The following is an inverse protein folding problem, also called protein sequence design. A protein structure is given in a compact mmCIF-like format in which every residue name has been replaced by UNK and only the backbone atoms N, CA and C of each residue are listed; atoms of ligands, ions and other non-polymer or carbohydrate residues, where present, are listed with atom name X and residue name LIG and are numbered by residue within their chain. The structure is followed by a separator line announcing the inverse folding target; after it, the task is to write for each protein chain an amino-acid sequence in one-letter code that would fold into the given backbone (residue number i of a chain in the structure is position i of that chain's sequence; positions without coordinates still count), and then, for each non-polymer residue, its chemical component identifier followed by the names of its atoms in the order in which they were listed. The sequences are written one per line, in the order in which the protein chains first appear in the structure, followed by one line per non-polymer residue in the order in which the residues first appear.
data_IF_848062691085
#
_entry.id   IF_848062691085
#
_cell.length_a   1.000
_cell.length_b   1.000
_cell.length_c   1.000
_cell.angle_alpha   90.00
_cell.angle_beta   90.00
_cell.angle_gamma   90.00
#
_symmetry.space_group_name_H-M   'P 1'
#
loop_
_entity.id
_entity.type
_entity.pdbx_description
1 polymer ?
#
# COMPACT_ATOMS: atom_id res chain seq x y z
N UNK A 1 14.35 -39.59 -27.75
CA UNK A 1 14.89 -38.54 -27.50
C UNK A 1 14.62 -37.38 -26.33
N UNK A 2 15.66 -37.09 -25.46
CA UNK A 2 15.95 -37.18 -24.16
C UNK A 2 14.97 -35.33 -24.07
N UNK A 3 14.13 -35.83 -22.96
CA UNK A 3 13.29 -34.31 -22.37
C UNK A 3 14.21 -33.54 -21.67
N UNK A 4 14.62 -32.29 -21.53
CA UNK A 4 15.54 -31.77 -21.21
C UNK A 4 14.36 -31.17 -19.78
N UNK A 5 15.14 -31.32 -18.71
CA UNK A 5 14.72 -31.07 -17.36
C UNK A 5 15.20 -29.84 -17.22
N UNK A 6 14.11 -29.18 -16.70
CA UNK A 6 14.67 -27.84 -16.64
C UNK A 6 15.31 -27.49 -15.67
N UNK A 7 16.30 -26.64 -15.33
CA UNK A 7 17.37 -26.63 -14.47
C UNK A 7 16.81 -25.98 -12.98
N UNK A 8 17.07 -26.05 -11.52
CA UNK A 8 16.32 -25.81 -11.03
C UNK A 8 17.27 -24.34 -10.00
N UNK A 9 17.81 -23.54 -11.85
CA UNK A 9 18.28 -22.48 -10.86
C UNK A 9 18.20 -21.17 -11.67
N UNK A 10 16.55 -20.44 -12.23
CA UNK A 10 15.97 -20.09 -13.13
C UNK A 10 14.72 -19.46 -12.15
N UNK A 11 14.67 -20.05 -11.25
CA UNK A 11 13.40 -19.72 -10.27
C UNK A 11 13.39 -18.13 -9.16
N UNK A 12 14.93 -18.03 -9.18
CA UNK A 12 15.14 -16.69 -8.24
C UNK A 12 15.05 -15.32 -8.29
N UNK A 13 15.00 -15.41 -10.17
CA UNK A 13 14.87 -13.15 -10.05
C UNK A 13 13.63 -13.10 -11.06
N UNK A 14 13.19 -13.81 -12.06
CA UNK A 14 12.07 -13.36 -12.32
C UNK A 14 10.40 -12.95 -11.08
N UNK A 15 11.05 -13.58 -10.11
CA UNK A 15 9.48 -13.13 -8.74
C UNK A 15 9.97 -11.60 -8.39
N UNK A 16 10.69 -10.54 -9.40
CA UNK A 16 10.79 -9.71 -8.29
C UNK A 16 10.39 -8.12 -9.81
N UNK A 17 9.30 -8.42 -10.42
CA UNK A 17 8.66 -7.91 -11.58
C UNK A 17 7.16 -7.98 -11.51
N UNK A 18 6.70 -7.89 -10.63
CA UNK A 18 5.45 -7.75 -10.38
C UNK A 18 4.53 -7.82 -8.58
N UNK A 19 5.86 -7.32 -7.59
CA UNK A 19 5.55 -6.83 -6.49
C UNK A 19 5.03 -5.26 -7.35
N UNK A 20 3.62 -4.83 -7.12
CA UNK A 20 3.15 -3.74 -6.72
C UNK A 20 3.57 -3.66 -5.45
N UNK A 21 4.50 -2.41 -5.24
CA UNK A 21 4.76 -2.21 -3.69
C UNK A 21 3.11 -2.91 -3.07
N UNK A 22 3.23 -3.02 -2.28
CA UNK A 22 1.98 -3.12 -1.22
C UNK A 22 2.18 -1.52 -0.53
N UNK A 23 1.20 -0.80 -1.29
CA UNK A 23 1.68 0.71 -0.58
C UNK A 23 0.87 0.76 0.56
N UNK A 24 2.05 1.20 1.40
CA UNK A 24 1.64 1.21 2.70
C UNK A 24 0.78 2.34 2.57
N UNK A 25 -0.78 2.22 2.73
CA UNK A 25 -1.76 3.03 2.16
C UNK A 25 -3.02 2.99 3.17
N UNK A 26 -3.06 4.60 2.86
CA UNK A 26 -4.30 5.11 3.39
C UNK A 26 -5.54 4.44 2.48
N UNK A 27 -7.11 4.15 3.34
CA UNK A 27 -8.02 4.03 2.37
C UNK A 27 -9.04 4.55 1.90
N UNK A 28 -9.15 5.97 2.60
CA UNK A 28 -9.80 7.35 2.42
C UNK A 28 -9.59 7.96 3.16
N UNK A 29 -9.85 9.98 2.80
CA UNK A 29 -9.86 10.86 3.77
C UNK A 29 -11.50 11.64 3.39
N UNK A 30 -11.58 12.65 4.56
CA UNK A 30 -12.45 13.46 4.56
C UNK A 30 -12.95 13.95 3.57
N UNK A 31 -14.06 13.37 2.86
CA UNK A 31 -14.44 14.59 1.46
C UNK A 31 -15.14 15.93 1.62
N UNK A 32 -15.17 16.18 2.38
CA UNK A 32 -15.47 17.50 3.57
C UNK A 32 -17.22 17.42 3.62
N UNK A 33 -17.73 18.76 3.70
CA UNK A 33 -16.74 20.02 3.37
C UNK A 33 -16.00 20.18 4.74
N UNK A 34 -14.80 20.90 4.51
CA UNK A 34 -14.02 21.24 5.43
C UNK A 34 -14.61 22.58 6.40
N UNK A 35 -14.70 22.42 7.66
CA UNK A 35 -15.12 22.95 8.66
C UNK A 35 -13.90 23.90 9.42
N UNK A 36 -13.98 25.40 9.75
CA UNK A 36 -12.88 26.05 10.74
C UNK A 36 -12.72 25.34 12.10
N UNK A 37 -13.57 24.49 12.36
CA UNK A 37 -13.44 23.74 13.56
C UNK A 37 -12.00 23.05 13.39
N UNK A 38 -11.51 22.37 12.53
CA UNK A 38 -10.13 21.67 11.90
C UNK A 38 -9.33 22.13 10.83
N UNK A 39 -9.52 23.68 11.51
CA UNK A 39 -8.36 24.47 10.40
C UNK A 39 -8.77 24.61 8.71
N UNK A 40 -10.13 23.65 8.69
CA UNK A 40 -10.22 23.81 6.94
C UNK A 40 -9.56 22.74 7.02
N UNK A 41 -8.80 21.84 7.32
CA UNK A 41 -8.30 20.45 6.85
C UNK A 41 -9.38 19.64 6.79
N UNK A 42 -8.92 18.17 6.17
CA UNK A 42 -9.94 17.06 6.09
C UNK A 42 -9.69 16.69 7.93
N UNK A 43 -11.29 16.29 8.41
CA UNK A 43 -11.53 15.86 9.74
C UNK A 43 -10.70 14.36 9.73
N UNK A 44 -10.91 13.68 8.87
CA UNK A 44 -10.01 12.46 9.14
C UNK A 44 -9.27 11.67 8.08
N UNK A 45 -8.85 10.85 8.29
CA UNK A 45 -8.08 9.64 7.52
C UNK A 45 -8.19 7.94 8.15
N UNK A 46 -8.59 7.38 6.63
CA UNK A 46 -8.71 5.82 7.19
C UNK A 46 -7.99 5.10 6.59
N UNK A 47 -7.40 4.34 7.12
CA UNK A 47 -6.18 3.37 6.91
C UNK A 47 -6.70 2.22 6.21
N UNK A 48 -5.50 1.32 5.32
CA UNK A 48 -6.15 -0.45 4.99
C UNK A 48 -6.08 -1.07 5.40
N UNK A 49 -6.65 -0.99 7.21
CA UNK A 49 -6.67 -2.00 8.15
C UNK A 49 -8.49 -1.44 8.66
N UNK A 50 -8.62 -0.43 8.18
CA UNK A 50 -10.12 -0.01 8.33
C UNK A 50 -10.61 1.09 9.52
N UNK A 51 -9.28 1.14 10.46
CA UNK A 51 -8.95 2.43 11.38
C UNK A 51 -8.90 3.85 10.74
N UNK A 52 -9.82 4.71 11.51
CA UNK A 52 -9.94 6.02 11.07
C UNK A 52 -9.32 6.79 11.96
N UNK A 53 -8.41 7.87 11.97
CA UNK A 53 -7.92 8.75 12.94
C UNK A 53 -8.73 10.40 12.30
N UNK A 54 -9.07 10.80 13.72
CA UNK A 54 -9.21 12.13 13.66
C UNK A 54 -7.91 13.29 13.23
N UNK A 55 -8.18 14.46 12.83
CA UNK A 55 -6.83 15.35 12.96
C UNK A 55 -6.98 16.08 14.27
N UNK A 56 -5.19 15.60 15.07
CA UNK A 56 -5.36 15.63 16.51
C UNK A 56 -5.37 17.02 17.03
N UNK A 57 -6.62 17.49 17.05
CA UNK A 57 -6.52 19.02 17.78
C UNK A 57 -7.36 18.93 19.25
N UNK A 58 -6.44 18.19 20.01
CA UNK A 58 -7.05 17.93 21.55
C UNK A 58 -5.81 18.22 22.34
N UNK A 59 -6.26 18.76 24.13
CA UNK A 59 -5.75 19.41 24.94
C UNK A 59 -5.45 18.13 25.62
N UNK A 60 -6.33 16.85 25.49
CA UNK A 60 -5.95 15.88 26.38
C UNK A 60 -4.48 15.37 26.66
N UNK A 61 -3.86 14.75 28.02
CA UNK A 61 -2.75 14.25 28.45
C UNK A 61 -3.04 13.24 29.07
N UNK A 62 -1.59 12.89 29.01
CA UNK A 62 -1.13 11.48 29.21
C UNK A 62 -1.94 10.71 30.66
N UNK A 63 -2.61 10.14 31.06
CA UNK A 63 -2.28 9.85 32.94
C UNK A 63 -1.37 9.05 33.32
N UNK A 64 -0.57 8.43 32.37
CA UNK A 64 0.17 7.70 32.36
C UNK A 64 1.69 7.88 32.54
N UNK A 65 2.14 9.21 32.36
CA UNK A 65 3.08 10.23 32.15
C UNK A 65 2.73 11.71 32.48
N UNK A 66 3.39 12.10 33.55
CA UNK A 66 3.53 13.39 34.35
C UNK A 66 4.14 14.33 33.25
N UNK A 67 3.45 15.38 32.90
CA UNK A 67 4.02 16.78 32.02
C UNK A 67 4.71 17.67 33.03
N UNK A 68 5.94 18.08 32.16
CA UNK A 68 7.01 18.74 33.00
C UNK A 68 6.21 20.43 32.45
N UNK A 69 6.83 21.57 33.44
CA UNK A 69 6.59 22.93 33.50
C UNK A 69 6.52 23.33 32.43
N UNK A 70 5.60 23.56 31.87
CA UNK A 70 5.59 24.67 30.42
C UNK A 70 5.50 23.33 29.38
N UNK A 71 5.58 22.46 29.52
CA UNK A 71 5.35 20.98 28.43
C UNK A 71 4.28 19.96 28.81
N UNK A 72 2.86 20.54 28.91
CA UNK A 72 1.89 19.39 28.94
C UNK A 72 2.21 18.13 28.24
N UNK A 73 2.34 16.58 28.64
CA UNK A 73 2.35 15.45 28.38
C UNK A 73 0.97 14.94 27.43
N UNK A 74 0.85 16.42 26.05
CA UNK A 74 -0.15 16.23 25.24
C UNK A 74 -0.63 14.71 24.94
N UNK A 75 -1.70 13.98 24.23
CA UNK A 75 -1.51 12.77 23.62
C UNK A 75 -1.81 13.29 22.16
N UNK A 76 -1.89 14.56 21.73
CA UNK A 76 -1.56 15.20 20.61
C UNK A 76 -0.26 16.13 20.38
N UNK A 77 -0.02 15.43 19.26
CA UNK A 77 1.33 16.52 19.24
C UNK A 77 1.32 18.13 18.57
N UNK A 78 0.71 18.69 19.66
CA UNK A 78 0.57 20.35 19.61
C UNK A 78 1.36 21.23 20.08
N UNK A 79 2.64 21.28 19.05
CA UNK A 79 3.90 21.99 19.32
C UNK A 79 3.34 23.75 19.53
N UNK A 80 3.86 24.75 20.49
CA UNK A 80 4.19 25.84 21.03
C UNK A 80 4.54 26.70 20.14
N UNK A 81 4.45 27.41 19.39
CA UNK A 81 4.64 28.41 18.22
C UNK A 81 4.57 29.78 18.67
N UNK A 82 6.21 30.42 19.09
CA UNK A 82 5.52 31.66 19.28
C UNK A 82 4.91 32.87 18.83
N UNK A 83 3.76 33.36 19.05
CA UNK A 83 3.09 34.13 18.20
C UNK A 83 2.10 33.65 17.19
N UNK A 84 2.04 32.38 17.23
CA UNK A 84 1.49 31.46 16.18
C UNK A 84 0.56 30.85 17.10
N UNK A 85 0.82 30.08 18.04
CA UNK A 85 0.27 28.76 18.50
C UNK A 85 0.78 29.17 20.40
N UNK A 86 -0.58 29.24 20.99
CA UNK A 86 -0.36 29.25 22.49
C UNK A 86 -1.45 28.19 23.27
N UNK A 87 -0.31 27.24 23.35
CA UNK A 87 -1.38 26.03 24.21
C UNK A 87 -2.21 26.29 25.42
N UNK A 88 -2.02 27.22 26.19
CA UNK A 88 -2.57 28.17 27.41
C UNK A 88 -3.82 28.53 26.36
N UNK A 89 -3.68 29.01 25.09
CA UNK A 89 -5.09 29.62 24.84
C UNK A 89 -6.33 28.50 24.22
N UNK A 90 -7.61 28.52 23.87
CA UNK A 90 -8.18 27.84 22.99
C UNK A 90 -7.87 27.47 21.69
N UNK A 91 -7.85 26.47 20.95
CA UNK A 91 -7.12 26.22 19.62
C UNK A 91 -8.65 26.75 18.87
N UNK A 92 -8.37 27.83 17.94
CA UNK A 92 -9.09 28.30 17.41
C UNK A 92 -8.26 29.06 15.93
N UNK A 93 -9.16 28.17 14.72
CA UNK A 93 -8.75 28.73 13.54
C UNK A 93 -8.98 30.23 12.96
N UNK A 94 -8.83 31.06 12.39
CA UNK A 94 -6.98 31.18 12.07
C UNK A 94 -5.79 31.45 13.45
N UNK A 95 -6.78 31.86 14.75
CA UNK A 95 -5.93 33.05 15.60
C UNK A 95 -5.02 32.52 16.27
N UNK A 96 -5.39 31.35 16.73
CA UNK A 96 -4.34 30.56 17.86
C UNK A 96 -4.63 28.85 17.21
N UNK A 97 -4.09 29.02 16.22
CA UNK A 97 -3.86 27.42 15.63
C UNK A 97 -2.36 26.57 15.52
N UNK A 98 -2.17 25.55 15.50
CA UNK A 98 -0.76 25.11 15.41
C UNK A 98 -0.64 25.40 13.88
N UNK A 99 0.25 25.39 13.72
CA UNK A 99 1.05 25.30 12.45
C UNK A 99 1.55 24.28 11.93
N UNK A 100 1.58 23.26 12.30
CA UNK A 100 1.58 21.92 11.87
C UNK A 100 0.65 21.16 13.00
N UNK A 101 -0.20 19.88 12.29
CA UNK A 101 -1.35 19.40 12.77
C UNK A 101 -0.92 17.79 12.46
N UNK A 102 -1.70 17.18 13.40
CA UNK A 102 -1.49 15.53 12.93
C UNK A 102 -2.50 14.79 13.24
N UNK A 103 -2.74 13.87 12.02
CA UNK A 103 -3.77 12.53 11.84
C UNK A 103 -2.85 11.49 12.82
N UNK A 104 -1.59 11.33 12.50
CA UNK A 104 -1.17 10.31 12.58
C UNK A 104 0.45 10.59 12.78
N UNK A 105 1.20 10.19 14.04
CA UNK A 105 2.95 9.95 14.39
C UNK A 105 3.49 8.64 14.49
N UNK A 106 4.14 8.23 14.30
CA UNK A 106 5.34 7.41 14.52
C UNK A 106 7.15 7.18 14.64
N UNK A 107 7.51 7.76 15.94
CA UNK A 107 8.18 8.31 15.99
C UNK A 107 9.45 7.25 16.77
N UNK A 108 10.66 6.64 16.32
CA UNK A 108 11.53 5.93 16.92
C UNK A 108 13.31 6.71 17.04
N UNK A 109 13.45 6.16 17.76
CA UNK A 109 15.06 6.42 17.81
C UNK A 109 16.16 5.00 18.02
N UNK A 110 17.32 5.41 17.72
CA UNK A 110 18.38 4.41 17.93
C UNK A 110 19.60 5.13 18.49
N UNK A 111 20.44 5.17 19.32
CA UNK A 111 21.45 5.86 20.06
C UNK A 111 22.40 4.71 20.44
N UNK A 112 23.63 5.03 19.89
CA UNK A 112 24.38 4.09 20.13
C UNK A 112 26.28 4.80 19.82
N UNK A 113 26.56 5.66 20.89
CA UNK A 113 27.16 6.46 21.18
C UNK A 113 29.02 5.71 20.47
N UNK A 114 28.78 3.94 20.94
CA UNK A 114 29.99 3.23 21.10
C UNK A 114 30.60 2.99 19.23
N UNK A 115 29.41 2.89 18.52
CA UNK A 115 29.24 3.09 16.72
C UNK A 115 29.20 3.96 16.40
N UNK A 116 29.02 4.84 16.99
CA UNK A 116 28.93 6.56 16.73
C UNK A 116 27.54 6.33 15.41
N UNK A 117 26.14 5.89 16.17
CA UNK A 117 25.17 5.93 15.78
C UNK A 117 24.05 6.77 16.35
N UNK A 118 23.24 8.02 16.02
CA UNK A 118 22.70 8.69 16.19
C UNK A 118 21.25 8.38 15.76
N UNK A 119 19.92 7.79 15.46
CA UNK A 119 19.31 7.60 14.36
C UNK A 119 17.80 8.16 15.17
N UNK A 120 16.93 9.13 14.03
CA UNK A 120 15.80 9.62 14.80
C UNK A 120 15.08 8.84 13.56
N UNK A 121 14.29 8.00 13.11
CA UNK A 121 12.80 8.03 12.43
C UNK A 121 11.75 9.08 12.70
N UNK A 122 10.78 9.62 12.10
CA UNK A 122 9.43 9.55 12.05
C UNK A 122 9.09 9.62 11.15
N UNK A 123 7.60 9.32 11.24
CA UNK A 123 6.55 8.92 10.06
C UNK A 123 5.01 10.07 10.67
N UNK A 124 4.55 10.70 9.85
CA UNK A 124 3.17 11.24 9.77
C UNK A 124 2.50 11.26 8.74
N UNK A 125 1.19 11.29 8.96
CA UNK A 125 -0.06 11.83 8.24
C UNK A 125 -0.31 13.01 8.76
N UNK A 126 0.55 14.32 8.00
CA UNK A 126 0.36 15.65 8.96
C UNK A 126 -0.44 16.66 7.80
N UNK A 127 -1.17 18.28 8.57
CA UNK A 127 -1.31 19.38 8.08
C UNK A 127 -0.38 20.21 8.23
N UNK A 128 -0.30 20.89 7.56
CA UNK A 128 0.57 22.31 7.57
C UNK A 128 0.08 23.12 6.43
N UNK A 129 0.23 24.58 6.81
CA UNK A 129 0.42 25.82 5.99
C UNK A 129 1.45 25.95 4.57
N UNK A 130 0.98 26.23 3.49
CA UNK A 130 2.52 26.49 2.65
C UNK A 130 3.24 27.76 2.80
N UNK A 131 2.65 28.70 3.48
CA UNK A 131 3.20 29.52 4.21
C UNK A 131 3.46 29.69 5.30
N UNK A 132 3.64 28.51 5.95
CA UNK A 132 4.29 28.20 7.47
C UNK A 132 3.26 28.64 8.69
N UNK A 133 1.90 29.80 8.09
CA UNK A 133 1.11 30.31 9.07
C UNK A 133 -0.22 29.67 8.71
N UNK A 134 -1.03 29.10 9.83
CA UNK A 134 -2.25 29.41 9.54
C UNK A 134 -3.23 30.39 8.95
N UNK A 135 -3.23 30.04 7.80
CA UNK A 135 -4.06 30.82 6.83
C UNK A 135 -5.32 30.05 6.19
N UNK A 136 -6.35 30.19 5.76
CA UNK A 136 -7.25 29.67 4.50
C UNK A 136 -6.82 29.75 3.41
N UNK A 137 -6.84 28.31 2.73
CA UNK A 137 -6.14 28.67 1.35
C UNK A 137 -5.00 28.35 1.22
N UNK A 138 -4.29 27.75 2.34
CA UNK A 138 -2.98 27.32 2.49
C UNK A 138 -2.88 25.87 2.65
N UNK A 139 -3.90 25.50 3.50
CA UNK A 139 -3.89 23.79 3.58
C UNK A 139 -3.25 22.58 2.94
N UNK A 140 -2.40 22.27 3.39
CA UNK A 140 -1.60 21.13 2.71
C UNK A 140 -1.63 19.81 3.62
N UNK A 141 -1.64 18.87 3.03
CA UNK A 141 -1.47 17.19 3.89
C UNK A 141 -0.64 16.63 2.66
N UNK A 142 0.13 15.82 3.59
CA UNK A 142 1.12 14.79 3.17
C UNK A 142 1.41 13.68 3.95
N UNK A 143 1.96 12.69 3.74
CA UNK A 143 2.22 11.11 4.04
C UNK A 143 4.02 11.67 4.39
N UNK A 144 4.57 11.75 5.54
CA UNK A 144 5.80 11.82 5.79
C UNK A 144 6.87 10.85 6.42
N UNK A 145 8.16 10.38 5.67
CA UNK A 145 8.97 9.34 6.14
C UNK A 145 10.08 10.22 6.40
N UNK A 146 10.20 10.75 7.49
CA UNK A 146 11.98 11.45 7.82
C UNK A 146 12.64 10.49 8.55
N UNK A 147 14.13 10.95 7.96
CA UNK A 147 15.38 9.45 8.62
C UNK A 147 16.39 10.35 9.14
N UNK A 148 16.84 10.78 9.81
CA UNK A 148 18.39 11.85 10.28
C UNK A 148 19.24 10.36 11.02
N UNK A 149 20.59 10.20 10.67
CA UNK A 149 21.38 9.81 11.00
C UNK A 149 22.78 10.35 11.28
N UNK A 150 23.24 10.77 12.22
CA UNK A 150 24.88 10.59 12.35
C UNK A 150 25.39 9.18 12.62
N UNK A 151 26.81 8.98 11.42
CA UNK A 151 27.40 7.45 10.79
C UNK A 151 28.58 7.67 11.45
N UNK A 152 29.51 7.03 11.72
CA UNK A 152 30.81 6.83 12.21
C UNK A 152 31.95 7.25 10.87
N UNK A 153 31.57 6.26 9.54
CA UNK A 153 32.25 6.15 8.40
C UNK A 153 31.68 6.40 6.78
N UNK A 154 32.25 6.52 6.00
CA UNK A 154 31.73 6.01 4.81
C UNK A 154 31.10 4.62 4.71
N UNK A 155 30.07 4.64 3.66
CA UNK A 155 29.84 3.06 3.10
C UNK A 155 28.58 3.09 3.02
N UNK A 156 28.04 2.34 2.86
CA UNK A 156 26.18 2.07 2.23
C UNK A 156 25.59 1.89 3.49
N UNK A 157 24.60 1.95 3.95
CA UNK A 157 23.64 1.81 4.60
C UNK A 157 22.23 1.44 4.37
N UNK A 158 21.58 0.25 5.36
CA UNK A 158 20.55 0.08 4.90
C UNK A 158 19.53 -0.17 5.91
N UNK A 159 18.73 1.01 5.85
CA UNK A 159 17.79 1.04 6.80
C UNK A 159 16.11 0.48 6.59
N UNK A 160 15.64 -0.50 7.53
CA UNK A 160 14.45 -0.95 7.37
C UNK A 160 13.58 -0.55 8.85
N UNK A 161 12.21 -0.23 8.00
CA UNK A 161 11.20 0.35 8.86
C UNK A 161 10.03 0.17 8.32
N UNK A 162 9.12 0.32 9.64
CA UNK A 162 7.81 -0.22 9.16
C UNK A 162 7.12 -0.17 8.17
N UNK A 163 7.72 0.53 7.17
CA UNK A 163 6.83 1.30 5.61
C UNK A 163 8.03 0.69 4.60
N UNK A 164 9.28 0.15 4.72
CA UNK A 164 9.65 0.14 4.10
C UNK A 164 11.36 -0.63 4.29
N UNK A 165 12.24 -0.06 3.15
CA UNK A 165 13.76 -0.40 2.97
C UNK A 165 13.89 1.04 2.56
N UNK A 166 15.00 1.89 2.88
CA UNK A 166 15.96 2.41 2.53
C UNK A 166 17.15 2.28 2.24
N UNK A 167 17.61 2.74 1.34
CA UNK A 167 19.46 2.16 1.18
C UNK A 167 19.97 3.47 0.82
N UNK A 168 21.12 3.53 1.44
CA UNK A 168 21.93 5.00 1.92
C UNK A 168 23.67 4.77 1.28
N UNK A 169 24.01 5.46 -0.09
CA UNK A 169 25.62 5.53 -0.05
C UNK A 169 26.03 6.83 0.50
N UNK A 170 26.74 7.02 1.35
CA UNK A 170 27.35 7.68 2.27
C UNK A 170 28.69 8.53 1.92
N UNK A 171 29.37 9.05 1.46
CA UNK A 171 30.59 9.85 0.75
C UNK A 171 31.46 9.60 2.01
N UNK A 172 30.47 10.14 3.13
CA UNK A 172 31.62 10.14 4.71
C UNK A 172 30.81 10.75 5.70
N UNK A 173 31.20 9.78 6.53
CA UNK A 173 30.63 9.39 8.22
C UNK A 173 30.71 11.30 8.95
N UNK A 174 29.94 11.41 9.79
CA UNK A 174 29.82 12.58 10.38
C UNK A 174 27.84 12.57 11.12
N UNK A 175 27.53 13.79 11.28
CA UNK A 175 26.46 14.37 11.93
C UNK A 175 25.29 14.60 10.88
N UNK A 176 24.28 13.90 10.79
CA UNK A 176 23.42 13.77 10.10
C UNK A 176 23.54 13.64 8.42
N UNK A 177 25.20 12.79 8.58
CA UNK A 177 25.19 11.92 6.92
C UNK A 177 24.04 11.28 6.39
N UNK A 178 22.89 10.72 6.63
CA UNK A 178 22.14 11.01 6.49
C UNK A 178 20.94 11.88 6.94
N UNK A 179 20.12 12.50 5.75
CA UNK A 179 18.82 13.22 6.47
C UNK A 179 18.08 13.15 5.63
N UNK A 180 17.16 12.33 5.15
CA UNK A 180 16.26 12.60 4.18
C UNK A 180 14.98 12.62 4.95
N UNK A 181 14.38 13.13 3.96
CA UNK A 181 12.89 13.53 4.19
C UNK A 181 11.94 13.22 3.08
N UNK A 182 10.97 12.71 2.69
CA UNK A 182 10.12 12.31 1.66
C UNK A 182 8.58 12.71 2.18
N UNK A 183 8.06 13.92 1.59
CA UNK A 183 7.19 14.35 2.09
C UNK A 183 5.83 14.19 0.95
N UNK A 184 4.97 13.01 0.79
CA UNK A 184 4.29 12.68 -0.26
C UNK A 184 2.52 13.07 -0.47
N UNK A 185 2.35 13.70 -1.31
CA UNK A 185 0.98 13.58 -1.38
C UNK A 185 0.39 15.34 -1.61
N UNK A 186 1.45 16.23 -1.22
CA UNK A 186 1.36 17.73 -1.47
C UNK A 186 1.37 18.39 -2.38
N UNK A 187 -0.38 18.33 -2.36
CA UNK A 187 -1.34 18.70 -3.44
C UNK A 187 -1.78 20.23 -3.36
N UNK A 188 -2.24 20.91 -4.34
CA UNK A 188 -2.63 22.35 -4.31
C UNK A 188 -4.00 22.41 -2.75
N UNK A 189 -3.62 23.67 -2.23
CA UNK A 189 -4.78 23.86 -1.41
C UNK A 189 -5.97 23.09 -1.14
N UNK A 190 -6.09 22.50 0.06
CA UNK A 190 -7.52 21.95 0.07
C UNK A 190 -7.55 21.08 -0.07
N UNK A 191 -6.82 20.15 -1.38
CA UNK A 191 -6.57 18.65 -1.52
C UNK A 191 -5.79 17.41 -0.84
N UNK A 192 -6.75 16.86 0.02
CA UNK A 192 -5.95 16.17 1.40
C UNK A 192 -6.26 14.76 0.50
N UNK A 193 -6.81 14.40 -0.88
CA UNK A 193 -6.38 13.18 -1.45
C UNK A 193 -5.46 12.72 -1.89
N UNK A 194 -4.17 13.80 -1.30
CA UNK A 194 -2.64 13.32 -2.37
C UNK A 194 -2.24 12.76 -1.38
N UNK A 195 -2.31 12.75 0.05
CA UNK A 195 -1.69 12.20 0.92
C UNK A 195 -2.18 10.07 1.16
N UNK A 196 -2.95 9.54 0.43
CA UNK A 196 -3.63 8.50 -0.36
C UNK A 196 -2.52 8.11 -1.26
N UNK A 197 -1.69 8.39 -1.83
CA UNK A 197 -0.60 8.52 -2.53
C UNK A 197 0.81 7.93 -1.87
N UNK A 198 0.88 8.42 -0.87
CA UNK A 198 2.02 8.04 0.25
C UNK A 198 2.23 6.29 0.51
N UNK A 199 3.30 6.95 1.05
CA UNK A 199 3.94 5.29 1.91
C UNK A 199 3.53 5.71 3.20
N UNK A 200 2.94 5.68 3.88
CA UNK A 200 2.54 5.42 5.32
C UNK A 200 1.29 5.02 5.69
N UNK A 201 1.05 4.21 6.03
CA UNK A 201 0.05 2.86 6.46
C UNK A 201 0.09 1.90 6.27
N UNK A 202 -0.51 0.94 6.83
CA UNK A 202 -1.70 0.65 7.84
C UNK A 202 -1.12 1.82 9.13
N UNK A 203 -2.01 2.41 9.83
CA UNK A 203 -1.48 3.48 11.16
C UNK A 203 -1.00 2.40 12.15
N UNK A 204 0.51 2.75 12.22
CA UNK A 204 1.13 1.47 13.56
C UNK A 204 0.55 2.08 14.53
N UNK A 205 0.41 1.30 15.89
CA UNK A 205 -0.76 1.40 17.17
C UNK A 205 0.43 0.85 17.82
N UNK A 206 0.39 1.28 19.49
CA UNK A 206 1.02 0.67 20.69
C UNK A 206 0.51 -0.63 20.85
N UNK A 207 0.81 -1.95 20.91
CA UNK A 207 0.50 -3.38 21.38
C UNK A 207 -0.46 -2.85 22.63
N UNK A 208 -0.42 -1.96 23.43
CA UNK A 208 -1.06 -1.84 25.04
C UNK A 208 -2.11 -0.83 24.45
N UNK A 209 -1.82 -0.30 23.13
CA UNK A 209 -3.28 0.03 23.21
C UNK A 209 -4.58 -0.24 22.89
N UNK A 210 -5.90 0.65 22.49
CA UNK A 210 -5.86 1.50 22.65
C UNK A 210 -6.11 2.25 23.94
N UNK A 211 -5.24 3.46 24.10
CA UNK A 211 -5.59 4.37 25.40
C UNK A 211 -7.44 5.28 25.28
N UNK A 212 -7.65 5.57 26.87
CA UNK A 212 -8.73 6.85 27.01
C UNK A 212 -8.22 7.52 27.63
N UNK A 213 -8.11 8.43 27.07
CA UNK A 213 -7.73 10.24 27.86
C UNK A 213 -9.25 10.84 27.99
N UNK A 214 -9.51 11.59 28.75
CA UNK A 214 -10.52 12.79 29.09
C UNK A 214 -11.92 12.07 28.45
N UNK A 215 -12.20 10.91 28.19
CA UNK A 215 -13.09 10.36 27.00
C UNK A 215 -13.17 10.10 25.43
N UNK A 216 -11.83 10.46 24.96
CA UNK A 216 -10.79 10.67 24.20
C UNK A 216 -10.32 8.99 24.08
N UNK A 217 -10.28 8.53 22.72
CA UNK A 217 -9.68 7.14 22.67
C UNK A 217 -8.45 7.42 21.53
N UNK A 218 -7.19 6.55 21.81
CA UNK A 218 -5.71 7.01 20.98
C UNK A 218 -5.09 5.68 20.76
N UNK A 219 -5.14 5.89 19.66
CA UNK A 219 -3.95 4.31 18.86
C UNK A 219 -2.75 4.08 19.69
N UNK A 220 -2.10 4.94 20.69
CA UNK A 220 -0.51 4.96 21.18
C UNK A 220 -0.66 6.35 22.22
N UNK A 221 0.15 6.31 23.01
CA UNK A 221 0.48 7.69 23.95
C UNK A 221 1.97 8.31 22.99
N UNK A 222 2.16 9.40 23.08
CA UNK A 222 3.21 9.70 22.13
C UNK A 222 4.21 10.52 23.56
N UNK A 223 4.10 9.82 24.78
CA UNK A 223 4.91 10.51 25.77
C UNK A 223 5.60 9.37 26.45
N UNK A 224 4.84 8.29 25.58
CA UNK A 224 6.18 6.83 26.06
C UNK A 224 6.37 5.88 24.62
N UNK A 225 7.67 5.22 24.94
CA UNK A 225 8.36 4.36 24.10
C UNK A 225 7.65 3.16 23.71
N UNK A 226 6.84 2.58 23.47
CA UNK A 226 6.22 1.16 22.99
C UNK A 226 6.46 0.30 22.32
N UNK A 227 6.40 -1.23 21.92
CA UNK A 227 6.45 -1.82 21.01
C UNK A 227 4.84 -1.66 20.53
N UNK A 228 5.06 -1.87 18.61
CA UNK A 228 4.19 -1.45 18.28
C UNK A 228 3.73 -2.67 17.06
N UNK A 229 2.51 -2.71 16.35
CA UNK A 229 1.86 -3.06 15.75
C UNK A 229 0.94 -2.61 14.35
N UNK A 230 1.02 -3.65 13.11
CA UNK A 230 0.47 -2.57 12.64
C UNK A 230 1.34 -2.16 10.65
N UNK A 231 2.46 -3.10 10.62
CA UNK A 231 3.37 -2.68 9.42
C UNK A 231 2.85 -3.84 8.33
N UNK A 232 2.73 -2.86 7.13
CA UNK A 232 2.32 -3.69 5.68
C UNK A 232 3.29 -4.87 5.62
N UNK A 233 4.67 -4.48 6.35
CA UNK A 233 5.55 -5.87 5.79
C UNK A 233 6.07 -6.38 6.70
N UNK A 234 5.33 -7.04 8.16
CA UNK A 234 5.36 -7.24 9.19
C UNK A 234 7.06 -6.72 9.84
N UNK A 235 7.04 -5.39 9.25
CA UNK A 235 8.31 -5.03 10.21
C UNK A 235 8.16 -3.82 11.25
N UNK A 236 7.43 -4.24 12.31
CA UNK A 236 7.38 -3.25 13.34
C UNK A 236 8.40 -2.97 14.15
N UNK A 237 9.33 -2.36 13.46
CA UNK A 237 10.74 -1.97 13.92
C UNK A 237 11.43 -1.24 12.90
N UNK A 238 12.32 -0.53 13.53
CA UNK A 238 13.46 0.52 12.79
C UNK A 238 14.74 -0.22 13.13
N UNK A 239 15.70 -0.87 11.85
CA UNK A 239 16.88 -1.75 11.97
C UNK A 239 17.70 -0.95 10.73
N UNK A 240 19.05 -0.54 11.64
CA UNK A 240 20.26 -0.21 11.09
C UNK A 240 21.18 -0.86 10.02
N UNK A 241 21.45 -1.34 9.28
CA UNK A 241 22.72 -1.84 8.92
C UNK A 241 23.54 -1.82 8.00
N UNK A 242 24.93 -1.46 8.36
CA UNK A 242 26.19 -0.69 7.58
C UNK A 242 27.63 -1.34 7.81
N UNK A 243 28.50 -0.37 7.65
CA UNK A 243 29.95 -0.90 7.71
C UNK A 243 30.49 -1.37 8.72
N UNK A 244 31.45 -2.06 8.62
CA UNK A 244 31.94 -2.46 9.96
C UNK A 244 31.33 -3.17 11.20
N UNK A 245 30.12 -4.27 10.26
CA UNK A 245 29.02 -4.52 10.35
C UNK A 245 27.89 -4.12 12.03
N UNK A 246 27.71 -2.45 11.49
CA UNK A 246 26.44 -1.82 12.38
C UNK A 246 25.51 -2.91 11.74
N UNK A 247 24.80 -3.11 13.27
CA UNK A 247 23.28 -3.75 13.02
C UNK A 247 22.60 -3.44 14.24
N UNK A 248 21.92 -2.47 14.48
CA UNK A 248 21.37 -1.92 15.71
C UNK A 248 19.17 -1.88 15.29
N UNK A 249 18.53 -2.38 16.10
CA UNK A 249 17.47 -2.05 16.30
C UNK A 249 16.92 -1.71 16.99
N UNK A 250 15.40 -1.11 17.20
CA UNK A 250 14.31 -0.86 17.81
C UNK A 250 13.35 -1.52 17.57
N UNK A 251 12.51 -1.19 18.55
CA UNK A 251 11.26 -1.98 18.18
C UNK A 251 9.58 -0.95 19.17
N UNK A 252 10.37 0.17 19.45
CA UNK A 252 9.99 0.84 20.18
C UNK A 252 9.80 2.23 19.84
N UNK A 253 8.42 2.61 19.84
CA UNK A 253 7.82 3.85 19.23
C UNK A 253 6.99 4.57 20.41
N UNK A 254 7.15 6.19 20.16
CA UNK A 254 6.69 7.30 19.80
C UNK A 254 5.25 7.42 19.54
N UNK A 255 4.01 7.19 19.64
CA UNK A 255 2.85 7.38 18.61
C UNK A 255 1.99 8.21 19.36
N UNK A 256 1.00 8.85 18.35
CA UNK A 256 0.06 9.62 18.29
C UNK A 256 -0.67 9.44 17.08
N UNK A 257 -2.00 9.42 17.89
CA UNK A 257 -3.40 9.79 16.86
C UNK A 257 -4.23 9.37 17.56
N UNK A 258 -5.27 10.41 17.38
CA UNK A 258 -6.47 10.36 17.85
C UNK A 258 -8.09 9.04 16.86
N UNK A 259 -8.16 8.08 17.23
CA UNK A 259 -9.28 7.26 16.99
C UNK A 259 -10.57 8.03 16.74
N UNK A 260 -11.44 8.35 15.45
CA UNK A 260 -12.47 8.96 14.62
C UNK A 260 -13.64 7.59 15.40
N UNK A 261 -14.32 8.23 15.92
CA UNK A 261 -16.04 8.25 16.09
C UNK A 261 -16.69 7.90 15.50
N UNK A 262 -16.07 8.36 14.11
CA UNK A 262 -16.94 8.28 12.70
C UNK A 262 -17.31 6.66 12.12
N UNK A 263 -18.57 5.77 12.34
CA UNK A 263 -19.15 4.72 11.43
C UNK A 263 -18.26 4.87 9.77
N UNK A 264 -16.99 3.72 9.31
CA UNK A 264 -16.81 3.41 8.22
C UNK A 264 -17.00 2.29 7.48
N UNK A 265 -17.11 2.07 6.27
CA UNK A 265 -17.55 1.18 5.90
C UNK A 265 -16.02 0.28 6.18
N UNK A 266 -15.76 -0.92 5.72
CA UNK A 266 -14.67 -1.79 6.31
C UNK A 266 -13.61 -1.87 4.17
N UNK A 267 -12.49 -1.71 4.64
CA UNK A 267 -11.74 -1.69 3.70
C UNK A 267 -12.16 -2.85 3.01
N UNK A 268 -12.00 -3.04 1.43
CA UNK A 268 -12.30 -3.81 0.56
C UNK A 268 -11.38 -3.70 -1.12
N UNK A 269 -10.45 -3.96 -0.98
CA UNK A 269 -9.87 -3.50 -2.38
C UNK A 269 -9.61 -4.91 -3.31
N UNK A 270 -10.54 -5.23 -4.05
CA UNK A 270 -10.25 -6.09 -5.33
C UNK A 270 -8.99 -5.89 -5.69
N UNK A 271 -8.36 -7.29 -6.21
CA UNK A 271 -7.16 -7.10 -7.01
C UNK A 271 -7.30 -8.07 -8.08
N UNK A 272 -7.52 -9.53 -7.84
CA UNK A 272 -7.45 -10.20 -9.55
C UNK A 272 -8.63 -11.34 -8.84
N UNK A 273 -9.59 -11.75 -10.15
CA UNK A 273 -9.57 -12.90 -10.20
C UNK A 273 -9.85 -13.56 -11.34
N UNK A 274 -9.45 -14.98 -11.10
CA UNK A 274 -9.30 -15.29 -13.20
C UNK A 274 -9.51 -16.61 -12.51
N UNK A 275 -10.44 -17.35 -14.13
CA UNK A 275 -11.06 -18.62 -13.91
C UNK A 275 -9.95 -19.48 -14.81
N UNK A 276 -10.05 -20.77 -14.71
CA UNK A 276 -9.48 -21.62 -16.04
C UNK A 276 -10.39 -23.21 -16.03
N UNK A 277 -10.51 -23.75 -17.40
CA UNK A 277 -11.35 -24.77 -17.51
C UNK A 277 -10.78 -25.41 -18.37
N UNK A 278 -10.63 -27.12 -18.37
CA UNK A 278 -9.79 -28.07 -19.12
C UNK A 278 -10.50 -29.37 -19.09
N UNK A 279 -10.34 -30.20 -20.11
CA UNK A 279 -10.53 -32.00 -19.85
C UNK A 279 -9.84 -32.60 -19.64
N UNK A 280 -9.36 -33.22 -18.77
CA UNK A 280 -8.42 -34.22 -17.78
C UNK A 280 -9.39 -35.12 -17.93
N UNK A 281 -8.61 -36.85 -18.87
CA UNK A 281 -9.12 -37.61 -18.99
C UNK A 281 -10.77 -37.85 -19.22
N UNK A 282 -11.31 -37.13 -19.63
CA UNK A 282 -12.74 -36.58 -20.02
C UNK A 282 -13.78 -36.21 -18.81
N UNK A 283 -12.76 -35.69 -17.93
CA UNK A 283 -13.70 -35.07 -17.03
C UNK A 283 -13.24 -33.41 -16.96
N UNK A 284 -14.37 -32.94 -16.73
CA UNK A 284 -14.42 -31.21 -16.40
C UNK A 284 -13.53 -30.60 -15.40
N UNK A 285 -12.32 -30.41 -15.40
CA UNK A 285 -11.57 -29.33 -14.61
C UNK A 285 -11.59 -27.78 -14.65
N UNK A 286 -12.50 -27.32 -13.76
CA UNK A 286 -12.24 -25.41 -13.24
C UNK A 286 -12.31 -25.31 -12.12
N UNK A 287 -11.60 -24.08 -12.03
CA UNK A 287 -11.56 -23.39 -11.02
C UNK A 287 -11.14 -21.59 -11.01
N UNK A 288 -11.80 -21.10 -10.16
CA UNK A 288 -11.93 -20.16 -9.97
C UNK A 288 -10.89 -19.45 -9.07
N UNK A 289 -9.91 -18.57 -9.52
CA UNK A 289 -8.99 -18.11 -7.80
C UNK A 289 -9.28 -16.54 -7.91
N UNK A 290 -9.21 -16.14 -6.95
CA UNK A 290 -9.56 -14.64 -5.88
C UNK A 290 -8.49 -14.02 -5.33
N UNK A 291 -8.11 -12.53 -5.88
CA UNK A 291 -7.23 -12.45 -4.32
C UNK A 291 -7.62 -10.58 -4.41
N UNK A 292 -7.67 -10.51 -2.81
CA UNK A 292 -8.30 -8.98 -2.63
C UNK A 292 -7.29 -9.05 -0.99
N UNK A 293 -7.63 -7.02 -1.22
CA UNK A 293 -7.32 -6.64 0.01
C UNK A 293 -8.13 -5.94 0.84
N UNK A 294 -7.82 -6.65 2.21
CA UNK A 294 -8.80 -6.03 3.42
C UNK A 294 -8.48 -6.24 4.51
N UNK A 295 -8.80 -5.82 5.77
CA UNK A 295 -8.01 -5.71 7.14
C UNK A 295 -7.69 -7.17 7.57
N UNK A 296 -6.35 -7.51 7.91
CA UNK A 296 -6.00 -8.81 8.84
C UNK A 296 -7.55 -9.40 9.74
N UNK A 297 -7.30 -10.69 10.31
CA UNK A 297 -7.68 -10.90 11.38
C UNK A 297 -7.64 -9.68 12.25
N UNK A 298 -9.06 -9.76 13.07
CA UNK A 298 -10.03 -10.61 13.22
C UNK A 298 -11.20 -10.51 12.29
N UNK A 299 -10.71 -9.54 11.23
CA UNK A 299 -11.32 -9.47 10.14
C UNK A 299 -11.84 -10.56 9.41
N UNK A 300 -13.05 -10.26 8.57
CA UNK A 300 -13.34 -11.99 8.21
C UNK A 300 -13.51 -12.08 6.03
N UNK A 301 -13.12 -12.24 5.18
CA UNK A 301 -13.58 -12.14 3.84
C UNK A 301 -13.97 -13.83 3.34
N UNK A 302 -15.17 -13.18 3.03
CA UNK A 302 -16.32 -14.27 1.93
C UNK A 302 -16.59 -14.14 0.78
N UNK A 303 -16.72 -14.63 -0.03
CA UNK A 303 -17.68 -15.39 -1.76
C UNK A 303 -18.45 -15.72 -1.42
N UNK A 304 -19.23 -14.65 -1.46
CA UNK A 304 -20.98 -14.64 -1.36
C UNK A 304 -21.69 -14.99 -2.65
N UNK A 305 -21.35 -14.49 -3.77
CA UNK A 305 -21.81 -15.45 -5.17
C UNK A 305 -21.56 -16.61 -5.44
N UNK A 306 -21.40 -17.46 -4.08
CA UNK A 306 -21.85 -18.96 -4.32
C UNK A 306 -22.23 -19.80 -3.41
N UNK A 307 -22.80 -21.05 -3.39
CA UNK A 307 -23.25 -22.17 -2.36
C UNK A 307 -22.85 -22.91 -2.17
N UNK A 308 -21.93 -23.39 -0.95
CA UNK A 308 -22.23 -22.49 0.19
C UNK A 308 -21.35 -21.53 -0.11
N UNK A 309 -21.12 -20.21 1.04
CA UNK A 309 -20.30 -19.10 1.27
C UNK A 309 -18.93 -19.96 0.73
N UNK A 310 -17.76 -19.15 0.77
CA UNK A 310 -16.34 -19.35 0.62
C UNK A 310 -15.70 -18.46 0.93
N UNK A 311 -15.13 -18.95 2.68
CA UNK A 311 -14.60 -18.03 3.44
C UNK A 311 -12.96 -17.86 2.43
N UNK A 312 -12.43 -16.79 2.37
CA UNK A 312 -11.06 -16.70 2.33
C UNK A 312 -9.84 -16.63 3.20
N UNK A 313 -9.16 -17.34 2.93
CA UNK A 313 -7.88 -17.60 3.43
C UNK A 313 -7.04 -16.16 3.63
N UNK A 314 -6.25 -15.68 4.65
CA UNK A 314 -5.69 -14.77 5.13
C UNK A 314 -4.00 -15.23 5.23
N UNK A 315 -3.06 -14.64 4.06
CA UNK A 315 -1.51 -15.44 4.36
C UNK A 315 -0.63 -15.09 5.33
N UNK A 316 -0.46 -13.62 5.87
CA UNK A 316 0.64 -13.47 6.49
C UNK A 316 0.42 -12.31 7.48
N UNK A 317 -0.68 -12.00 7.91
CA UNK A 317 -0.91 -11.11 9.22
C UNK A 317 -1.08 -9.76 8.08
N UNK A 318 -0.57 -9.14 7.18
CA UNK A 318 -1.08 -8.31 6.45
C UNK A 318 -2.42 -7.43 5.45
N UNK A 319 -3.00 -8.43 5.53
CA UNK A 319 -4.39 -8.36 4.39
C UNK A 319 -4.48 -8.39 3.49
N UNK A 320 -3.56 -9.50 3.22
CA UNK A 320 -3.69 -10.35 1.66
C UNK A 320 -4.57 -11.57 1.98
N UNK A 321 -5.71 -11.73 1.25
CA UNK A 321 -6.78 -12.64 0.96
C UNK A 321 -7.07 -13.57 -0.22
N UNK A 322 -6.86 -14.86 -0.16
CA UNK A 322 -6.89 -15.34 -1.05
C UNK A 322 -8.03 -17.04 -0.98
N UNK A 323 -8.57 -17.02 -2.23
CA UNK A 323 -9.25 -18.34 -2.12
C UNK A 323 -9.03 -18.75 -3.61
N UNK A 324 -9.95 -20.37 -3.52
CA UNK A 324 -10.17 -21.10 -4.97
C UNK A 324 -11.30 -21.67 -4.69
N UNK A 325 -12.20 -21.15 -6.16
CA UNK A 325 -13.42 -22.20 -5.91
C UNK A 325 -13.08 -23.27 -7.20
N UNK A 326 -13.61 -24.69 -6.85
CA UNK A 326 -13.73 -25.41 -7.92
C UNK A 326 -15.03 -25.46 -8.93
N UNK A 327 -15.86 -24.20 -8.71
CA UNK A 327 -17.00 -23.70 -9.42
C UNK A 327 -16.88 -23.49 -11.09
N UNK A 328 -17.49 -24.28 -11.89
CA UNK A 328 -17.58 -24.15 -13.32
C UNK A 328 -18.12 -22.95 -13.55
N UNK A 329 -17.50 -21.49 -14.07
CA UNK A 329 -18.19 -20.16 -13.84
C UNK A 329 -18.32 -20.34 -15.48
N UNK A 330 -19.86 -19.48 -15.51
CA UNK A 330 -20.11 -19.11 -17.05
C UNK A 330 -19.04 -17.88 -17.21
N UNK A 331 -18.50 -17.68 -18.66
CA UNK A 331 -17.81 -16.99 -19.05
C UNK A 331 -18.63 -15.18 -18.28
N UNK A 332 -17.79 -14.46 -18.20
CA UNK A 332 -18.47 -13.35 -17.88
C UNK A 332 -19.12 -12.89 -16.76
N UNK A 333 -18.81 -14.30 -15.32
CA UNK A 333 -19.41 -14.49 -14.55
C UNK A 333 -18.60 -12.86 -13.59
N UNK A 334 -19.28 -12.32 -12.53
CA UNK A 334 -18.52 -11.04 -11.80
C UNK A 334 -18.89 -11.81 -10.04
N UNK A 335 -17.56 -12.48 -9.46
CA UNK A 335 -17.78 -12.80 -8.53
C UNK A 335 -18.29 -11.71 -7.38
N UNK A 336 -18.89 -11.78 -6.10
CA UNK A 336 -19.01 -10.88 -5.14
C UNK A 336 -17.91 -11.45 -3.37
N UNK A 337 -17.71 -10.45 -3.50
CA UNK A 337 -16.83 -10.63 -2.10
C UNK A 337 -17.47 -9.99 -1.37
N UNK A 338 -17.76 -10.69 0.10
CA UNK A 338 -17.76 -9.30 1.49
C UNK A 338 -16.50 -9.64 2.32
N UNK A 339 -16.20 -8.20 2.65
CA UNK A 339 -15.37 -8.13 3.81
C UNK A 339 -16.45 -7.68 5.58
N UNK A 340 -15.88 -8.01 6.37
CA UNK A 340 -16.09 -7.78 7.54
C UNK A 340 -15.38 -7.59 8.79
N UNK A 341 -14.84 -6.33 9.00
CA UNK A 341 -14.18 -6.11 9.94
C UNK A 341 -14.80 -5.41 11.39
N UNK A 342 -15.94 -5.76 11.68
CA UNK A 342 -16.57 -5.29 13.03
C UNK A 342 -16.36 -5.89 14.39
N UNK A 343 -15.71 -6.99 14.33
CA UNK A 343 -14.85 -7.54 15.57
C UNK A 343 -14.05 -7.27 15.87
N UNK A 344 -12.81 -6.25 14.89
CA UNK A 344 -11.82 -5.59 15.73
C UNK A 344 -12.18 -4.12 15.72
N UNK A 345 -13.61 -3.59 14.69
CA UNK A 345 -13.61 -2.57 14.98
C UNK A 345 -15.43 -2.15 15.35
N UNK A 346 -15.79 -2.14 16.53
CA UNK A 346 -17.27 -2.36 15.87
C UNK A 346 -18.41 -1.44 15.30
N UNK A 347 -17.78 -0.15 15.41
CA UNK A 347 -18.54 1.12 14.20
C UNK A 347 -18.30 0.45 12.89
N UNK A 348 -17.25 -0.23 12.15
CA UNK A 348 -17.51 -0.63 10.71
C UNK A 348 -18.32 -1.65 10.58
N UNK A 349 -19.00 -1.17 9.03
CA UNK A 349 -20.24 -2.31 8.20
C UNK A 349 -19.40 -2.32 7.34
N UNK A 350 -19.58 -4.26 7.22
CA UNK A 350 -19.28 -4.75 5.98
C UNK A 350 -19.09 -4.09 4.61
N UNK A 351 -18.59 -4.72 3.92
CA UNK A 351 -18.29 -3.85 2.17
C UNK A 351 -18.31 -5.23 1.78
N UNK A 352 -19.46 -4.92 0.47
CA UNK A 352 -19.49 -5.58 -0.64
C UNK A 352 -18.52 -5.54 -1.96
N UNK A 353 -18.04 -6.15 -3.10
CA UNK A 353 -16.96 -5.64 -3.85
C UNK A 353 -17.27 -6.76 -4.86
N UNK A 354 -17.93 -5.86 -6.39
CA UNK A 354 -17.69 -7.29 -7.52
C UNK A 354 -16.47 -7.63 -8.04
N UNK A 355 -16.46 -8.74 -8.14
CA UNK A 355 -14.61 -9.33 -8.83
C UNK A 355 -15.07 -10.11 -10.21
N UNK A 356 -14.91 -9.06 -11.55
CA UNK A 356 -15.19 -9.47 -12.74
C UNK A 356 -14.40 -10.80 -13.17
N UNK A 357 -14.37 -11.88 -13.28
CA UNK A 357 -13.82 -13.33 -13.35
C UNK A 357 -13.08 -13.28 -14.83
N UNK A 358 -12.20 -13.19 -15.08
CA UNK A 358 -11.35 -13.11 -16.19
C UNK A 358 -10.64 -14.63 -16.78
N UNK A 359 -10.81 -14.81 -17.72
CA UNK A 359 -9.33 -15.81 -18.25
C UNK A 359 -8.23 -15.40 -17.85
N UNK A 360 -6.92 -16.25 -17.75
CA UNK A 360 -5.64 -15.87 -17.93
C UNK A 360 -5.38 -15.86 -19.51
N UNK A 361 -4.54 -14.81 -19.60
CA UNK A 361 -3.56 -15.21 -21.27
C UNK A 361 -2.71 -15.14 -20.95
N UNK A 362 -1.46 -16.01 -21.72
CA UNK A 362 -0.42 -16.00 -21.69
C UNK A 362 0.14 -16.04 -23.35
N UNK A 363 1.15 -14.95 -23.14
CA UNK A 363 1.68 -14.91 -24.63
C UNK A 363 3.38 -15.67 -24.53
N UNK A 364 3.00 -16.93 -25.28
CA UNK A 364 4.34 -17.92 -25.33
C UNK A 364 5.29 -17.12 -26.36
N UNK A 365 5.26 -16.95 -27.26
CA UNK A 365 5.82 -16.28 -28.06
C UNK A 365 5.62 -14.69 -29.10
N UNK A 366 6.42 -13.70 -28.44
CA UNK A 366 6.09 -12.47 -29.31
C UNK A 366 7.71 -12.07 -30.09
N UNK A 367 7.93 -12.82 -31.92
CA UNK A 367 9.08 -12.63 -32.22
C UNK A 367 9.00 -11.84 -33.51
N UNK A 368 9.81 -10.61 -33.74
CA UNK A 368 9.88 -10.35 -34.99
C UNK A 368 10.75 -10.57 -36.22
N UNK A 369 10.58 -10.81 -36.95
CA UNK A 369 11.81 -10.97 -37.60
C UNK A 369 12.25 -9.94 -38.78
N UNK A 370 13.63 -9.58 -39.01
CA UNK A 370 14.04 -8.59 -39.23
C UNK A 370 14.34 -8.83 -40.68
N UNK A 371 14.81 -10.47 -41.63
CA UNK A 371 14.71 -10.34 -42.79
C UNK A 371 13.25 -10.42 -43.24
N UNK A 372 12.27 -10.57 -42.94
CA UNK A 372 10.60 -10.56 -43.13
C UNK A 372 9.86 -9.32 -43.26
N UNK A 373 10.16 -8.70 -42.21
CA UNK A 373 9.71 -7.64 -41.62
C UNK A 373 7.97 -8.06 -40.87
N UNK A 374 8.09 -9.04 -40.40
CA UNK A 374 7.20 -10.22 -40.11
C UNK A 374 7.15 -10.31 -38.69
N UNK A 375 5.85 -10.17 -37.35
CA UNK A 375 5.48 -10.20 -36.53
C UNK A 375 5.10 -11.67 -36.02
N UNK A 376 5.45 -12.43 -35.57
CA UNK A 376 4.78 -13.99 -35.15
C UNK A 376 4.31 -13.51 -33.90
N UNK A 377 2.99 -14.14 -33.21
CA UNK A 377 2.48 -14.10 -31.99
C UNK A 377 2.02 -15.66 -31.63
N UNK A 378 2.15 -15.97 -30.78
CA UNK A 378 1.64 -17.36 -30.25
C UNK A 378 1.19 -17.02 -28.68
N UNK A 379 -0.24 -16.87 -27.96
CA UNK A 379 -1.27 -16.71 -27.00
C UNK A 379 -2.11 -17.94 -27.19
N UNK A 380 -2.01 -18.00 -25.07
CA UNK A 380 -3.27 -19.13 -24.77
C UNK A 380 -4.08 -18.71 -23.97
N UNK A 381 -5.08 -18.50 -23.85
CA UNK A 381 -6.55 -18.92 -23.09
C UNK A 381 -6.70 -20.00 -21.89
N UNK A 382 -6.31 -19.26 -20.67
CA UNK A 382 -6.71 -20.27 -19.38
C UNK A 382 -8.48 -21.08 -19.82
N UNK A 383 -8.89 -20.86 -20.77
CA UNK A 383 -10.39 -21.20 -20.92
C UNK A 383 -10.55 -22.21 -22.45
N UNK A 384 -9.99 -23.49 -21.68
CA UNK A 384 -9.76 -24.31 -23.23
C UNK A 384 -11.07 -25.15 -23.37
N UNK A 385 -11.99 -25.29 -22.48
CA UNK A 385 -13.33 -25.80 -23.41
C UNK A 385 -14.43 -24.92 -23.88
N UNK A 386 -14.10 -23.35 -23.92
CA UNK A 386 -14.87 -23.01 -24.68
C UNK A 386 -13.87 -21.47 -25.06
N UNK A 387 -12.50 -22.19 -25.65
CA UNK A 387 -11.47 -21.10 -25.72
C UNK A 387 -11.79 -19.84 -26.61
N UNK A 388 -11.73 -18.29 -25.70
CA UNK A 388 -12.34 -16.59 -26.26
C UNK A 388 -11.63 -16.34 -27.65
N UNK A 389 -12.52 -15.35 -28.15
CA UNK A 389 -11.35 -14.71 -29.31
C UNK A 389 -10.36 -14.12 -28.68
N UNK A 390 -9.11 -14.30 -29.05
CA UNK A 390 -7.97 -13.11 -28.68
C UNK A 390 -7.60 -11.92 -29.53
N UNK A 391 -7.33 -11.30 -29.08
CA UNK A 391 -7.10 -9.83 -30.36
C UNK A 391 -5.92 -9.13 -29.86
N UNK A 392 -4.82 -8.69 -30.67
CA UNK A 392 -3.40 -8.48 -30.67
C UNK A 392 -3.17 -7.09 -30.95
N UNK A 393 -2.50 -6.43 -30.15
CA UNK A 393 -2.08 -5.34 -29.87
C UNK A 393 -1.16 -4.85 -29.85
N UNK A 394 0.15 -3.12 -30.49
CA UNK A 394 0.57 -2.89 -29.92
C UNK A 394 0.83 -2.58 -28.55
N UNK A 395 2.05 -2.57 -27.97
CA UNK A 395 1.91 -1.96 -26.49
C UNK A 395 1.48 -0.29 -26.32
N UNK A 396 1.43 0.71 -27.42
CA UNK A 396 0.90 1.64 -27.60
C UNK A 396 -0.80 1.66 -28.04
N UNK A 397 -1.53 0.71 -28.00
CA UNK A 397 -2.74 0.54 -28.12
C UNK A 397 -3.51 -0.38 -29.31
N UNK A 398 -2.45 0.03 -30.57
CA UNK A 398 -2.52 -0.40 -32.26
C UNK A 398 -3.03 -1.24 -32.80
N UNK A 399 -4.58 -1.54 -33.07
CA UNK A 399 -4.63 -3.46 -33.25
C UNK A 399 -3.31 -3.91 -34.55
N UNK A 400 -3.00 -5.13 -34.03
CA UNK A 400 -2.52 -5.67 -35.32
C UNK A 400 -3.35 -7.00 -35.95
N UNK A 401 -4.66 -7.32 -34.99
CA UNK A 401 -5.44 -8.53 -35.54
C UNK A 401 -5.74 -9.36 -34.83
N UNK A 402 -6.97 -10.21 -35.24
CA UNK A 402 -7.16 -11.56 -34.36
C UNK A 402 -6.45 -12.82 -34.05
N UNK A 403 -5.65 -13.32 -33.30
CA UNK A 403 -5.23 -14.43 -33.44
C UNK A 403 -6.11 -15.61 -33.99
N UNK A 404 -5.91 -16.54 -34.79
CA UNK A 404 -6.54 -18.10 -35.14
C UNK A 404 -6.12 -19.35 -34.62
N UNK A 405 -6.39 -19.74 -34.80
CA UNK A 405 -6.52 -21.53 -34.27
C UNK A 405 -7.41 -22.39 -33.93
N UNK A 406 -7.20 -23.56 -33.63
CA UNK A 406 -8.45 -24.62 -32.96
C UNK A 406 -7.47 -24.58 -31.56
N UNK A 407 -8.98 -24.28 -30.89
CA UNK A 407 -8.25 -24.21 -29.29
C UNK A 407 -8.13 -23.66 -28.49
N UNK A 408 -7.40 -23.07 -27.29
CA UNK A 408 -6.77 -22.40 -26.26
C UNK A 408 -6.11 -21.74 -27.11
N UNK A 409 -4.90 -22.67 -27.91
CA UNK A 409 -3.67 -21.86 -28.37
C UNK A 409 -3.93 -20.98 -29.41
N UNK A 410 -3.90 -20.20 -29.75
CA UNK A 410 -3.93 -19.70 -31.32
C UNK A 410 -2.50 -18.44 -31.53
N UNK A 411 -2.30 -18.07 -32.76
CA UNK A 411 -1.59 -17.51 -33.37
C UNK A 411 -1.78 -16.57 -34.28
N UNK A 412 -1.02 -15.27 -34.34
CA UNK A 412 -0.63 -14.21 -35.45
C UNK A 412 0.33 -13.93 -36.33
N UNK A 413 0.41 -13.95 -37.16
CA UNK A 413 1.17 -13.47 -38.37
C UNK A 413 0.66 -11.61 -38.98
N UNK A 414 1.57 -10.75 -38.37
CA UNK A 414 1.25 -9.68 -38.92
C UNK A 414 2.36 -9.10 -39.12
N UNK A 415 2.03 -7.68 -40.55
CA UNK A 415 3.79 -6.78 -40.90
C UNK A 415 3.14 -5.56 -40.21
N UNK A 416 3.66 -5.32 -38.98
CA UNK A 416 3.36 -4.14 -38.53
C UNK A 416 4.80 -3.06 -38.95
N UNK A 417 4.55 -2.27 -39.59
CA UNK A 417 5.18 -1.07 -40.21
C UNK A 417 4.98 -0.12 -39.87
N UNK A 418 5.93 1.18 -39.94
CA UNK A 418 7.83 0.85 -40.68
C UNK A 418 8.15 0.37 -39.89
N UNK A 419 7.76 -0.36 -38.70
CA UNK A 419 8.96 -0.58 -37.44
C UNK A 419 8.16 -2.05 -36.24
N UNK A 420 9.16 -2.54 -36.67
CA UNK A 420 9.00 -3.86 -35.10
C UNK A 420 8.63 -3.09 -34.10
N UNK A 421 6.85 -3.32 -33.56
CA UNK A 421 6.71 -2.90 -32.24
C UNK A 421 7.70 -3.32 -30.52
N UNK A 422 7.60 -2.72 -29.74
CA UNK A 422 8.69 -2.77 -29.01
C UNK A 422 7.71 -4.16 -28.07
N UNK A 423 6.56 -3.62 -27.60
CA UNK A 423 6.03 -4.66 -26.86
C UNK A 423 4.65 -4.70 -27.28
N UNK A 424 4.26 -6.48 -27.24
CA UNK A 424 2.70 -6.49 -28.09
C UNK A 424 2.01 -6.94 -26.51
N UNK A 425 0.71 -6.79 -26.45
CA UNK A 425 -0.53 -6.97 -25.74
C UNK A 425 -1.26 -7.87 -26.34
N UNK A 426 -2.28 -9.40 -25.77
CA UNK A 426 -2.73 -9.57 -26.43
C UNK A 426 -4.38 -9.58 -25.57
N UNK A 427 -5.62 -9.03 -25.85
CA UNK A 427 -6.42 -9.06 -25.25
C UNK A 427 -7.34 -10.57 -25.30
N UNK A 428 -8.19 -11.22 -24.14
CA UNK A 428 -9.40 -11.99 -24.32
C UNK A 428 -10.49 -11.35 -24.55
N UNK A 429 -11.88 -11.75 -24.78
CA UNK A 429 -13.10 -11.57 -24.93
C UNK A 429 -13.66 -11.83 -23.82
N UNK A 430 -13.18 -12.78 -23.11
CA UNK A 430 -13.52 -12.01 -21.57
C UNK A 430 -12.81 -11.95 -20.55
N UNK A 431 -11.94 -11.23 -20.85
CA UNK A 431 -11.28 -9.53 -20.07
C UNK A 431 -9.55 -10.00 -19.94
N UNK A 432 -9.24 -11.32 -19.83
CA UNK A 432 -7.94 -11.85 -19.64
C UNK A 432 -6.79 -10.53 -21.04
N UNK A 433 -5.92 -10.46 -20.05
CA UNK A 433 -4.73 -10.01 -20.93
C UNK A 433 -3.27 -10.27 -20.30
N UNK A 434 -2.73 -10.52 -21.96
CA UNK A 434 -0.91 -10.24 -21.11
C UNK A 434 -0.29 -9.52 -22.36
N UNK A 435 0.97 -9.19 -22.17
CA UNK A 435 1.87 -8.14 -22.48
C UNK A 435 3.22 -8.66 -22.47
N UNK A 436 3.99 -8.64 -24.11
CA UNK A 436 5.77 -9.45 -23.58
C UNK A 436 6.38 -8.35 -24.90
N UNK A 437 7.64 -8.04 -24.42
CA UNK A 437 8.47 -7.20 -25.10
C UNK A 437 8.97 -8.44 -26.28
N UNK A 438 8.86 -7.67 -27.27
CA UNK A 438 9.19 -8.16 -29.00
C UNK A 438 10.82 -8.49 -28.79
N UNK A 439 10.62 -9.69 -29.34
CA UNK A 439 11.95 -10.31 -29.30
C UNK A 439 12.67 -10.53 -31.11
N UNK A 440 13.11 -9.74 -31.32
CA UNK A 440 14.12 -9.04 -32.48
C UNK A 440 14.86 -10.06 -32.84
N UNK A 441 14.09 -11.25 -34.27
CA UNK A 441 15.21 -12.61 -34.70
C UNK A 441 15.63 -11.72 -36.09
N UNK A 442 16.84 -12.72 -36.58
CA UNK A 442 17.39 -12.09 -37.93
C UNK A 442 16.71 -12.54 -39.06
#
# INVERSE_FOLDING_TARGET
MHRPLPKPLAVAIFASMLQLPAQAALYAVDPGPYIQANGKFAAWYQDSHGRTLDLCLTKAVSSRVAGAPGAPAYMCTLLPTPGVFDDTQPIVFPTNFPDEAFWFTADAAIVDAARGIDLSFGTAIEAAFAAEEPAEGDQVSFARVRIRVDVPVAGTYVITHPYGVDVFDVPAGGRRAINMTRDIGIAGAGDFSGALKGDVGPFLRSVNGPYIENGERFIGDPNLDERVTGSPFNTNFVRIEGPNGIDLRTELFSISGKLSDIARPTPLMPQRSTYSRHMENGDLRAQQDMFVLAPPPPATVTLTSQTPNLSLTEANGTGTWYAQSAINPDPGTVLQINADNSVAIPSSSATNAALPLTDLVTITRAEYSLARGELTLVASSSDETSPPALTARTGNGTVLGNLSGDGAVKSLTANPRPLPPAKVQVDSAYGGSDSEDVVLVP
#
